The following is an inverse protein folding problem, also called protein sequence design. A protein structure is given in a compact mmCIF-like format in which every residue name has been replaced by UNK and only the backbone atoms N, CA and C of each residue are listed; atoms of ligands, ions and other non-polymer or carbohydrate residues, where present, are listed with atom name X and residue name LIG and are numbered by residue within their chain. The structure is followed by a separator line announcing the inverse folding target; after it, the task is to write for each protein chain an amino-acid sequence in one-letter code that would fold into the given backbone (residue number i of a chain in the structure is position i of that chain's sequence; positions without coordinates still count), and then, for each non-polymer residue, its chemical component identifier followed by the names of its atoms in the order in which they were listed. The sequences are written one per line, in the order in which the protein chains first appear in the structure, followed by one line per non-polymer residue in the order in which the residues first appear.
data_IF_210257962796
#
_entry.id   IF_210257962796
#
_cell.length_a   1.000
_cell.length_b   1.000
_cell.length_c   1.000
_cell.angle_alpha   90.00
_cell.angle_beta   90.00
_cell.angle_gamma   90.00
#
_symmetry.space_group_name_H-M   'P 1'
#
loop_
_entity.id
_entity.type
_entity.pdbx_description
1 polymer ?
#
# COMPACT_ATOMS: atom_id res chain seq x y z
N UNK A 1 2.44 -10.24 -18.41
CA UNK A 1 3.20 -10.46 -17.23
C UNK A 1 2.48 -10.43 -15.86
N UNK A 2 2.09 -11.57 -15.31
CA UNK A 2 1.19 -11.44 -13.83
C UNK A 2 2.28 -10.77 -12.89
N UNK A 3 2.12 -10.30 -11.81
CA UNK A 3 2.90 -9.45 -10.63
C UNK A 3 2.26 -10.56 -9.68
N UNK A 4 3.02 -11.49 -9.41
CA UNK A 4 2.68 -13.49 -8.31
C UNK A 4 3.33 -12.69 -6.94
N UNK A 5 2.92 -11.46 -6.70
CA UNK A 5 3.64 -10.81 -4.93
C UNK A 5 2.60 -10.16 -4.87
N UNK A 6 2.72 -9.38 -3.68
CA UNK A 6 1.90 -8.77 -2.81
C UNK A 6 1.34 -7.07 -3.19
N UNK A 7 1.45 -7.15 -4.87
CA UNK A 7 0.64 -5.71 -5.60
C UNK A 7 -0.01 -6.43 -6.83
N UNK A 8 -0.10 -8.16 -6.48
CA UNK A 8 -1.18 -8.36 -7.22
C UNK A 8 -2.32 -7.92 -7.66
N UNK A 9 -2.92 -7.14 -8.70
CA UNK A 9 -4.02 -6.46 -8.73
C UNK A 9 -4.43 -5.14 -8.32
N UNK A 10 -3.19 -4.02 -8.17
CA UNK A 10 -2.92 -2.92 -7.96
C UNK A 10 -3.20 -2.29 -9.53
N UNK A 11 -3.92 -1.39 -9.69
CA UNK A 11 -4.11 -0.51 -11.08
C UNK A 11 -4.68 0.64 -10.19
N UNK A 12 -4.07 2.23 -10.64
CA UNK A 12 -4.73 3.16 -10.54
C UNK A 12 -6.26 3.83 -11.09
N UNK A 13 -7.06 3.68 -10.49
CA UNK A 13 -8.44 3.67 -11.31
C UNK A 13 -8.40 5.19 -12.35
N UNK A 14 -7.76 6.12 -11.98
CA UNK A 14 -8.05 7.33 -12.57
C UNK A 14 -7.04 7.04 -14.35
N UNK A 15 -5.48 6.94 -14.32
CA UNK A 15 -4.71 7.05 -14.90
C UNK A 15 -4.70 5.48 -15.42
N UNK A 16 -4.19 4.28 -15.06
CA UNK A 16 -4.76 2.81 -15.24
C UNK A 16 -2.97 2.35 -15.12
N UNK A 17 -2.12 3.04 -14.45
CA UNK A 17 -0.87 2.80 -13.95
C UNK A 17 -1.07 1.89 -13.10
N UNK A 18 -0.02 1.20 -12.94
CA UNK A 18 0.85 -0.18 -11.88
C UNK A 18 1.29 -0.28 -10.66
N UNK A 19 2.48 0.82 -10.98
CA UNK A 19 3.07 1.70 -10.40
C UNK A 19 3.97 3.02 -10.95
N UNK A 20 4.71 3.30 -10.21
CA UNK A 20 4.88 3.51 -8.73
C UNK A 20 3.61 4.12 -7.79
N UNK A 21 3.19 3.26 -6.42
CA UNK A 21 2.31 4.13 -5.65
C UNK A 21 2.88 4.07 -3.78
N UNK A 22 2.51 5.33 -3.92
CA UNK A 22 3.14 5.87 -1.91
C UNK A 22 1.81 5.46 -1.37
N UNK A 23 2.56 4.02 -0.37
CA UNK A 23 0.73 3.90 0.40
C UNK A 23 1.47 3.92 2.28
N UNK A 24 0.62 4.65 2.64
CA UNK A 24 1.09 4.79 4.25
C UNK A 24 0.41 3.59 5.02
N UNK A 25 1.49 3.16 5.77
CA UNK A 25 1.89 2.01 6.58
C UNK A 25 2.03 2.26 7.88
N UNK A 26 1.21 0.89 8.58
CA UNK A 26 1.28 1.65 9.98
C UNK A 26 2.82 0.60 10.50
N UNK A 27 3.68 0.86 11.18
CA UNK A 27 4.90 0.14 11.72
C UNK A 27 4.70 0.56 13.30
N UNK A 28 4.93 -0.89 14.07
CA UNK A 28 6.32 -0.61 15.45
C UNK A 28 6.85 -0.31 15.41
N UNK A 29 7.54 0.90 16.07
CA UNK A 29 8.84 0.81 16.85
C UNK A 29 9.10 0.65 18.28
N UNK A 30 9.90 0.39 18.57
CA UNK A 30 10.45 0.23 19.85
C UNK A 30 11.42 1.18 20.35
N UNK A 31 10.93 1.94 21.04
CA UNK A 31 11.42 3.30 21.51
C UNK A 31 12.58 3.57 22.40
N UNK A 32 13.37 3.90 23.01
CA UNK A 32 14.54 3.62 23.89
C UNK A 32 14.65 5.62 24.17
N UNK A 33 15.48 5.88 25.05
CA UNK A 33 15.58 7.62 25.18
C UNK A 33 17.07 8.18 24.87
N UNK A 34 17.32 7.42 24.24
CA UNK A 34 19.16 7.48 23.05
C UNK A 34 18.33 7.55 21.92
N UNK A 35 16.91 7.04 21.17
CA UNK A 35 16.53 7.01 19.98
C UNK A 35 15.66 5.91 19.90
N UNK A 36 15.31 6.20 18.35
CA UNK A 36 14.28 4.37 18.31
C UNK A 36 15.04 3.18 17.18
N UNK A 37 14.46 2.49 17.44
CA UNK A 37 15.10 1.31 16.93
C UNK A 37 14.49 0.81 15.77
N UNK A 38 14.96 0.17 14.78
CA UNK A 38 14.53 -0.18 13.30
C UNK A 38 12.95 -0.26 13.65
N UNK A 39 12.54 -0.01 12.51
CA UNK A 39 11.08 0.02 11.79
C UNK A 39 11.03 -1.33 11.28
N UNK A 40 10.39 -2.02 12.27
CA UNK A 40 10.08 -3.63 12.10
C UNK A 40 8.96 -3.57 11.87
N UNK A 41 8.44 -4.67 10.17
CA UNK A 41 7.01 -4.82 10.25
C UNK A 41 5.57 -3.51 9.40
N UNK A 42 6.37 -3.00 8.44
CA UNK A 42 5.81 -2.27 8.03
C UNK A 42 4.18 -3.09 7.24
N UNK A 43 3.04 -2.76 8.07
CA UNK A 43 1.73 -3.37 7.81
C UNK A 43 1.00 -2.04 6.86
N UNK A 44 0.07 -2.62 5.46
CA UNK A 44 -0.64 -1.60 5.32
C UNK A 44 -2.12 -2.27 5.21
N UNK A 45 -3.45 -1.82 5.72
CA UNK A 45 -4.69 -2.90 4.81
C UNK A 45 -5.30 -1.96 3.83
N UNK A 46 -6.68 -2.43 3.49
CA UNK A 46 -7.20 -2.38 2.04
C UNK A 46 -7.49 -0.53 2.29
N UNK A 47 -7.95 -0.11 3.59
CA UNK A 47 -8.33 1.33 4.06
C UNK A 47 -6.95 2.15 4.24
N UNK A 48 -5.55 2.03 4.06
CA UNK A 48 -4.38 2.60 3.78
C UNK A 48 -4.74 3.66 2.81
N UNK A 49 -3.66 4.42 3.46
CA UNK A 49 -3.70 5.85 2.13
C UNK A 49 -3.08 5.11 1.01
N UNK A 50 -3.63 5.70 -0.16
CA UNK A 50 -2.65 5.15 -1.54
C UNK A 50 -2.80 6.28 -2.41
N UNK A 51 -1.15 6.86 -2.86
CA UNK A 51 -1.48 7.89 -3.60
C UNK A 51 -0.84 7.40 -5.39
N UNK A 52 -1.37 7.44 -6.05
CA UNK A 52 -0.41 7.70 -7.40
C UNK A 52 0.27 8.70 -7.68
N UNK A 53 1.75 8.07 -7.97
CA UNK A 53 2.77 8.77 -8.51
C UNK A 53 2.37 9.61 -9.61
N UNK A 54 2.16 8.56 -10.50
CA UNK A 54 2.13 8.89 -11.57
C UNK A 54 1.37 10.45 -12.24
N UNK A 55 -0.25 9.77 -11.70
CA UNK A 55 -1.13 11.50 -11.83
C UNK A 55 -1.76 12.04 -10.95
N UNK A 56 -1.10 11.49 -9.53
CA UNK A 56 -1.22 12.49 -8.19
C UNK A 56 -2.76 11.61 -7.92
N UNK A 57 -3.19 11.35 -8.14
CA UNK A 57 -4.67 10.13 -7.76
C UNK A 57 -4.33 9.90 -6.06
N UNK A 58 -5.18 10.58 -5.37
CA UNK A 58 -5.26 9.87 -4.00
C UNK A 58 -6.62 9.06 -3.91
N UNK A 59 -6.39 7.80 -3.08
CA UNK A 59 -7.35 7.29 -2.80
C UNK A 59 -7.05 6.29 -1.07
N UNK A 60 -7.58 4.65 -1.12
CA UNK A 60 -7.51 4.40 -0.09
C UNK A 60 -6.74 2.79 -0.99
N UNK A 61 -6.09 1.83 -0.26
CA UNK A 61 -4.98 0.74 -0.98
C UNK A 61 -6.64 -0.06 -1.79
N UNK A 62 -7.50 -0.56 -1.05
CA UNK A 62 -8.99 -0.86 -1.57
C UNK A 62 -9.32 -0.41 -3.07
N UNK A 63 -9.19 1.17 -3.11
CA UNK A 63 -9.67 1.59 -4.51
C UNK A 63 -8.64 1.00 -5.62
N UNK A 64 -7.43 1.02 -5.37
CA UNK A 64 -6.53 0.96 -6.21
C UNK A 64 -6.01 -1.17 -6.33
N UNK A 65 -6.68 -1.78 -5.90
CA UNK A 65 -7.10 -3.45 -5.65
C UNK A 65 -7.81 -4.04 -6.18
N UNK A 66 -8.07 -3.51 -7.84
CA UNK A 66 -9.73 -4.44 -7.79
C UNK A 66 -9.24 -6.24 -8.12
N UNK A 67 -9.11 -6.48 -6.85
CA UNK A 67 -10.03 -8.20 -6.60
C UNK A 67 -10.61 -8.42 -5.42
N UNK A 68 -12.47 -7.98 -5.43
CA UNK A 68 -12.80 -8.69 -5.18
C UNK A 68 -12.60 -10.29 -4.82
N UNK A 69 -12.05 -11.32 -3.65
CA UNK A 69 -13.10 -12.50 -3.25
C UNK A 69 -12.43 -12.56 -1.70
N UNK A 70 -13.30 -12.46 -0.65
CA UNK A 70 -13.70 -13.41 0.13
C UNK A 70 -13.25 -14.42 0.79
N UNK A 71 -12.67 -14.35 1.63
CA UNK A 71 -12.02 -15.44 2.73
C UNK A 71 -13.54 -16.52 2.57
N UNK A 72 -13.34 -18.09 1.91
CA UNK A 72 -13.94 -18.83 2.45
C UNK A 72 -13.72 -19.74 3.06
#
# INVERSE_FOLDING_TARGET
MSNSNCLEGFRCPECGSYEPFDIEVKTTVTVYDNGSGDMEHAEWDDDSQCTCVECGHMGIVGAFTSDSESKS
#
